data_IF_838330185357
#
_entry.id   IF_838330185357
#
_cell.length_a   1.000
_cell.length_b   1.000
_cell.length_c   1.000
_cell.angle_alpha   90.00
_cell.angle_beta   90.00
_cell.angle_gamma   90.00
#
_symmetry.space_group_name_H-M   'P 1'
#
loop_
_entity.id
_entity.type
_entity.pdbx_description
1 polymer ?
#
# COMPACT_ATOMS: atom_id res chain seq x y z
N UNK A 1 20.33 -42.23 16.30
CA UNK A 1 19.33 -42.13 15.05
C UNK A 1 18.87 -40.58 15.52
N UNK A 2 18.77 -39.13 15.31
CA UNK A 2 18.14 -38.45 15.75
C UNK A 2 17.06 -38.24 14.44
N UNK A 3 16.10 -38.17 15.10
CA UNK A 3 14.46 -38.24 14.51
C UNK A 3 14.42 -36.09 14.88
N UNK A 4 14.88 -35.32 14.04
CA UNK A 4 14.57 -34.17 13.64
C UNK A 4 13.08 -34.33 13.37
N UNK A 5 12.53 -34.54 14.01
CA UNK A 5 10.68 -33.62 13.62
C UNK A 5 10.65 -32.73 13.27
N UNK A 6 11.06 -32.27 12.07
CA UNK A 6 10.46 -31.48 11.30
C UNK A 6 9.17 -31.14 12.12
N UNK A 7 8.53 -30.78 13.35
CA UNK A 7 7.74 -29.85 13.17
C UNK A 7 7.54 -28.33 12.43
N UNK A 8 7.26 -28.93 11.15
CA UNK A 8 6.35 -27.84 10.06
C UNK A 8 5.23 -27.79 10.87
N UNK A 9 5.01 -26.72 11.85
CA UNK A 9 3.98 -26.52 12.37
C UNK A 9 2.89 -26.16 11.32
N UNK A 10 1.83 -26.88 10.92
CA UNK A 10 1.27 -26.46 9.94
C UNK A 10 0.56 -25.46 10.63
N UNK A 11 0.92 -24.16 11.02
CA UNK A 11 -0.19 -22.79 11.12
C UNK A 11 -1.10 -23.41 10.27
N UNK A 12 -2.59 -22.81 11.05
CA UNK A 12 -3.60 -23.57 10.62
C UNK A 12 -3.76 -22.15 9.39
N UNK A 13 -4.08 -22.39 8.12
CA UNK A 13 -4.07 -21.51 7.60
C UNK A 13 -4.75 -19.32 7.85
N UNK A 14 -5.42 -19.85 8.83
CA UNK A 14 -5.78 -18.67 9.85
C UNK A 14 -4.35 -17.75 10.00
N UNK A 15 -3.86 -18.84 10.78
CA UNK A 15 -2.52 -18.11 11.74
C UNK A 15 -1.39 -17.35 10.09
N UNK A 16 -1.20 -18.24 8.96
CA UNK A 16 -0.57 -17.54 8.45
C UNK A 16 -0.79 -16.45 7.47
N UNK A 17 -2.23 -16.44 7.42
CA UNK A 17 -2.66 -15.46 7.07
C UNK A 17 -3.07 -14.16 8.01
N UNK A 18 -3.06 -14.32 9.18
CA UNK A 18 -2.98 -13.52 10.26
C UNK A 18 -1.35 -12.89 10.63
N UNK A 19 -0.47 -13.55 9.53
CA UNK A 19 0.95 -13.12 9.55
C UNK A 19 1.11 -11.88 8.32
N UNK A 20 0.21 -12.47 7.68
CA UNK A 20 0.11 -11.46 6.37
C UNK A 20 -0.84 -10.20 6.47
N UNK A 21 -1.46 -10.55 7.23
CA UNK A 21 -2.85 -9.50 7.54
C UNK A 21 -2.45 -9.07 9.21
N UNK A 22 -1.19 -8.23 9.73
CA UNK A 22 -1.12 -8.54 11.29
C UNK A 22 -1.34 -7.33 11.64
N UNK A 23 -2.46 -6.30 10.80
CA UNK A 23 -3.12 -5.59 11.15
C UNK A 23 -4.77 -5.06 10.92
N UNK A 24 -5.99 -5.36 11.23
CA UNK A 24 -6.86 -5.48 11.15
C UNK A 24 -7.83 -6.57 10.80
N UNK A 25 -9.09 -6.35 11.02
CA UNK A 25 -10.06 -7.42 10.24
C UNK A 25 -10.54 -7.03 9.09
N UNK A 26 -10.56 -5.45 9.06
CA UNK A 26 -11.16 -4.79 8.11
C UNK A 26 -10.17 -3.66 6.93
N UNK A 27 -10.44 -3.88 5.86
CA UNK A 27 -9.69 -2.52 5.14
C UNK A 27 -10.47 -1.33 4.52
N UNK A 28 -10.48 -0.44 4.85
CA UNK A 28 -11.29 0.50 3.88
C UNK A 28 -10.35 1.22 2.78
N UNK A 29 -10.28 1.16 2.09
CA UNK A 29 -9.62 1.88 0.75
C UNK A 29 -10.28 2.49 -0.67
N UNK A 30 -9.62 3.72 -0.92
CA UNK A 30 -10.07 5.18 -2.14
C UNK A 30 -10.73 3.78 -3.44
N UNK A 31 -11.85 3.69 -3.46
CA UNK A 31 -11.96 3.66 -4.80
C UNK A 31 -12.97 4.33 -5.83
N UNK A 32 -12.44 5.40 -6.42
CA UNK A 32 -13.33 6.52 -6.81
C UNK A 32 -13.01 6.54 -8.38
N UNK A 33 -14.10 6.74 -9.17
CA UNK A 33 -14.38 6.99 -10.43
C UNK A 33 -13.18 7.49 -11.19
N UNK A 34 -12.69 8.81 -10.35
CA UNK A 34 -12.02 9.96 -10.70
C UNK A 34 -10.68 9.26 -10.69
N UNK A 35 -9.61 10.01 -10.87
CA UNK A 35 -7.96 9.68 -10.84
C UNK A 35 -8.32 10.13 -9.25
N UNK A 36 -7.06 8.96 -8.45
CA UNK A 36 -6.74 8.82 -7.38
C UNK A 36 -6.25 10.55 -7.23
N UNK A 37 -5.80 10.73 -7.25
CA UNK A 37 -5.37 12.29 -7.64
C UNK A 37 -6.28 13.18 -7.28
N UNK A 38 -7.43 13.23 -8.07
CA UNK A 38 -8.18 14.26 -8.32
C UNK A 38 -9.06 13.63 -7.33
N UNK A 39 -9.51 12.79 -7.07
CA UNK A 39 -10.57 12.21 -6.20
C UNK A 39 -9.79 13.07 -4.16
N UNK A 40 -8.33 12.50 -3.91
CA UNK A 40 -7.92 13.28 -3.01
C UNK A 40 -7.67 14.83 -3.21
N UNK A 41 -8.05 15.80 -4.31
CA UNK A 41 -7.55 16.75 -4.18
C UNK A 41 -9.52 17.43 -4.13
N UNK A 42 -10.09 17.12 -4.50
CA UNK A 42 -11.81 17.37 -3.74
C UNK A 42 -11.47 16.99 -2.52
N UNK A 43 -11.05 16.42 -1.83
CA UNK A 43 -11.46 16.21 -0.94
C UNK A 43 -11.52 14.33 -0.59
N UNK A 44 -9.85 14.11 0.22
CA UNK A 44 -9.96 13.05 0.57
C UNK A 44 -11.02 12.53 1.09
N UNK A 45 -12.09 11.07 0.96
CA UNK A 45 -13.21 11.16 1.94
C UNK A 45 -12.54 10.12 3.03
N UNK A 46 -11.16 9.55 3.14
CA UNK A 46 -10.09 8.89 4.02
C UNK A 46 -9.22 10.20 4.71
N UNK A 47 -10.45 10.58 6.13
CA UNK A 47 -9.98 12.03 6.61
C UNK A 47 -10.54 11.70 7.69
N UNK A 48 -9.46 12.22 8.98
CA UNK A 48 -9.70 12.51 10.34
C UNK A 48 -11.35 12.52 10.84
N UNK A 49 -12.16 13.28 9.75
CA UNK A 49 -14.00 13.05 10.44
C UNK A 49 -14.06 11.79 10.00
N UNK A 50 -14.30 11.02 9.32
CA UNK A 50 -14.43 9.35 8.95
C UNK A 50 -13.57 8.36 9.85
N UNK A 51 -12.22 8.98 9.97
CA UNK A 51 -11.70 7.74 10.90
C UNK A 51 -12.17 8.15 12.23
N UNK A 52 -12.81 9.07 12.86
CA UNK A 52 -12.85 9.52 13.94
C UNK A 52 -14.72 8.95 14.30
N UNK A 53 -15.26 8.96 13.12
CA UNK A 53 -16.72 7.68 12.94
C UNK A 53 -16.53 6.49 12.98
N UNK A 54 -15.27 5.79 12.18
CA UNK A 54 -14.65 4.25 12.52
C UNK A 54 -14.59 4.09 13.73
N UNK A 55 -13.93 5.10 14.40
CA UNK A 55 -13.59 4.60 15.91
C UNK A 55 -14.18 4.79 16.64
N UNK A 56 -15.55 5.49 16.88
CA UNK A 56 -16.29 5.64 17.59
C UNK A 56 -17.91 4.31 17.37
N UNK A 57 -17.70 3.27 16.40
CA UNK A 57 -18.46 2.39 16.57
C UNK A 57 -17.62 1.26 17.51
N UNK A 58 -19.21 0.36 18.26
CA UNK A 58 -19.06 -0.20 19.26
C UNK A 58 -18.09 -1.40 18.76
N UNK A 59 -16.74 -1.77 19.15
CA UNK A 59 -16.05 -2.95 18.85
C UNK A 59 -14.82 -2.82 18.22
N UNK A 60 -14.75 -1.37 17.68
CA UNK A 60 -13.36 -0.84 16.82
C UNK A 60 -12.47 -0.96 18.16
N UNK A 61 -11.19 -1.21 17.36
CA UNK A 61 -10.37 -1.03 18.63
C UNK A 61 -9.66 -0.13 17.96
N UNK A 62 -9.19 -0.21 16.75
CA UNK A 62 -7.79 1.11 16.12
C UNK A 62 -8.38 0.91 14.84
N UNK A 63 -7.96 2.10 14.33
CA UNK A 63 -7.70 2.84 12.64
C UNK A 63 -6.44 2.65 12.28
N UNK A 64 -5.64 1.83 11.92
CA UNK A 64 -4.77 2.64 11.36
C UNK A 64 -3.91 2.65 9.99
N UNK A 65 -3.67 4.20 9.35
CA UNK A 65 -2.95 4.05 8.23
C UNK A 65 -2.38 3.16 7.50
N UNK A 66 -2.73 2.57 6.60
CA UNK A 66 -2.11 1.26 5.73
C UNK A 66 -1.28 1.83 4.83
N UNK A 67 -1.44 2.45 3.99
CA UNK A 67 -0.61 2.58 2.54
C UNK A 67 -1.73 4.41 2.17
N UNK A 68 -0.53 5.22 1.68
CA UNK A 68 -0.33 6.87 1.81
C UNK A 68 0.57 6.55 0.24
N UNK A 69 -0.45 6.81 -0.67
CA UNK A 69 0.13 6.85 -2.05
C UNK A 69 -0.18 7.81 -3.40
N UNK A 70 0.22 7.94 -4.30
CA UNK A 70 -0.27 8.67 -5.48
C UNK A 70 0.49 7.21 -6.67
N UNK A 71 -0.63 7.59 -7.92
CA UNK A 71 0.19 6.81 -9.46
C UNK A 71 0.76 8.40 -10.27
N UNK A 72 2.01 7.74 -10.45
CA UNK A 72 2.94 8.70 -11.08
C UNK A 72 2.71 8.48 -12.10
N UNK A 73 3.71 9.15 -13.21
CA UNK A 73 4.04 8.75 -14.89
C UNK A 73 5.22 9.09 -14.50
N UNK A 74 6.34 8.72 -15.13
CA UNK A 74 7.95 8.92 -15.18
C UNK A 74 8.20 8.89 -16.77
N UNK A 75 8.95 9.70 -17.00
CA UNK A 75 10.00 9.38 -18.50
C UNK A 75 11.40 8.56 -18.57
N UNK A 76 11.65 7.72 -18.73
CA UNK A 76 13.76 7.24 -18.54
C UNK A 76 13.75 6.54 -19.65
N UNK A 77 15.03 7.61 -20.12
CA UNK A 77 15.36 6.20 -21.81
C UNK A 77 14.72 6.70 -22.94
N UNK A 78 13.58 7.43 -22.76
CA UNK A 78 12.49 7.63 -24.07
C UNK A 78 11.19 6.89 -23.94
N UNK A 79 11.27 6.05 -22.86
CA UNK A 79 9.96 5.53 -22.35
C UNK A 79 9.38 5.93 -20.77
N UNK A 80 8.16 6.36 -21.15
CA UNK A 80 7.09 6.26 -20.33
C UNK A 80 6.42 5.24 -19.73
N UNK A 81 6.37 5.21 -18.37
CA UNK A 81 6.18 4.72 -17.24
C UNK A 81 5.14 5.16 -16.44
N UNK A 82 4.16 4.34 -15.95
CA UNK A 82 3.11 4.75 -15.40
C UNK A 82 3.30 3.84 -13.73
N UNK A 83 3.04 4.00 -12.58
CA UNK A 83 3.31 3.10 -11.82
C UNK A 83 2.90 4.26 -10.54
N UNK A 84 2.70 2.95 -9.04
CA UNK A 84 2.47 3.56 -7.73
C UNK A 84 3.59 3.54 -7.06
N UNK A 85 3.73 5.35 -6.48
CA UNK A 85 4.46 6.05 -5.65
C UNK A 85 4.00 5.72 -4.48
N UNK A 86 4.82 5.17 -3.62
CA UNK A 86 4.03 4.79 -1.79
C UNK A 86 5.09 5.95 -1.01
N UNK A 87 4.02 6.69 -0.09
CA UNK A 87 5.25 7.70 0.61
C UNK A 87 5.96 5.88 1.63
N UNK A 88 7.54 6.65 1.99
CA UNK A 88 8.03 6.29 3.07
C UNK A 88 7.07 6.45 4.71
N UNK A 89 6.80 5.39 5.13
CA UNK A 89 6.49 6.49 6.94
C UNK A 89 7.22 5.45 7.56
N UNK A 90 7.22 5.86 9.02
CA UNK A 90 7.77 5.24 10.08
C UNK A 90 7.50 3.40 9.99
N UNK A 91 6.28 3.08 9.54
CA UNK A 91 6.16 1.84 9.34
C UNK A 91 6.62 1.09 8.01
N UNK A 92 6.64 1.60 7.11
CA UNK A 92 7.33 0.54 6.03
C UNK A 92 8.55 1.21 5.96
N UNK A 93 9.50 2.51 6.67
CA UNK A 93 10.86 2.44 6.44
C UNK A 93 12.06 1.63 6.54
N UNK A 94 11.73 0.58 7.46
CA UNK A 94 12.55 -0.20 7.75
C UNK A 94 12.71 -1.71 7.20
N UNK A 95 11.31 -1.60 6.55
CA UNK A 95 11.47 -2.96 6.04
C UNK A 95 11.97 -2.80 4.32
N UNK A 96 11.70 -1.57 3.70
CA UNK A 96 11.97 -0.69 2.67
C UNK A 96 13.48 -0.78 2.59
N UNK A 97 14.24 -0.29 4.05
CA UNK A 97 15.47 0.20 3.86
C UNK A 97 15.98 -1.59 4.04
N UNK A 98 15.24 -2.37 4.44
CA UNK A 98 16.23 -3.60 4.50
C UNK A 98 16.09 -4.61 3.20
N UNK A 99 14.98 -4.05 1.85
CA UNK A 99 14.69 -4.66 0.46
C UNK A 99 16.17 -3.40 -0.30
N UNK A 100 16.48 -2.45 0.21
CA UNK A 100 17.53 -1.93 -0.43
C UNK A 100 18.54 -2.72 -0.69
N UNK A 101 18.95 -2.69 -2.51
CA UNK A 101 20.02 -3.52 -3.00
C UNK A 101 21.00 -2.41 -3.64
N UNK A 102 20.48 -1.61 -3.92
CA UNK A 102 21.75 -0.57 -4.83
C UNK A 102 21.04 1.06 -4.10
N UNK A 103 22.56 2.03 -3.57
CA UNK A 103 22.01 3.39 -3.41
C UNK A 103 22.02 3.77 -2.41
N UNK A 104 21.13 4.87 -1.71
CA UNK A 104 20.26 5.32 -0.76
C UNK A 104 18.82 5.43 -0.92
N UNK A 105 18.29 5.18 0.39
CA UNK A 105 16.75 5.73 0.98
C UNK A 105 16.94 7.17 0.30
N UNK A 106 15.53 7.45 -0.37
CA UNK A 106 14.97 9.23 -0.70
C UNK A 106 15.57 9.95 0.53
N UNK A 107 15.66 11.03 0.49
CA UNK A 107 16.50 11.79 1.50
C UNK A 107 15.04 13.54 1.54
N UNK A 108 14.71 13.53 -0.31
CA UNK A 108 14.03 14.69 -0.16
C UNK A 108 13.08 14.99 -1.21
N UNK A 109 12.54 15.99 -1.71
CA UNK A 109 11.11 15.91 -2.31
C UNK A 109 11.84 15.67 -4.05
N UNK A 110 13.06 15.48 -4.13
CA UNK A 110 13.89 15.49 -5.80
C UNK A 110 14.22 13.85 -5.88
N UNK A 111 14.25 13.14 -4.63
CA UNK A 111 15.10 11.88 -4.82
C UNK A 111 13.68 10.54 -4.40
N UNK A 112 13.71 9.78 -5.61
CA UNK A 112 13.04 8.43 -5.50
C UNK A 112 13.86 6.98 -5.14
N UNK A 113 13.25 5.89 -4.61
CA UNK A 113 13.84 4.75 -5.15
C UNK A 113 12.71 3.89 -5.92
N UNK A 114 13.60 2.99 -7.17
CA UNK A 114 12.76 1.76 -7.73
C UNK A 114 12.75 0.56 -7.01
N UNK A 115 11.53 -0.25 -7.78
CA UNK A 115 12.00 -1.41 -7.77
C UNK A 115 13.23 -1.93 -9.08
N UNK A 116 13.66 -3.38 -8.60
CA UNK A 116 14.69 -3.80 -9.54
C UNK A 116 14.19 -4.48 -11.36
N UNK A 117 12.84 -4.63 -10.79
CA UNK A 117 12.24 -5.18 -12.07
C UNK A 117 12.16 -3.91 -12.73
N UNK A 118 11.72 -2.91 -12.70
CA UNK A 118 11.54 -1.50 -13.34
C UNK A 118 13.17 -1.38 -13.30
N UNK A 119 14.06 -0.99 -12.35
CA UNK A 119 15.79 -0.26 -12.54
C UNK A 119 15.75 -1.07 -13.75
N UNK A 120 15.89 -2.72 -13.94
CA UNK A 120 16.57 -3.90 -15.11
C UNK A 120 15.84 -4.00 -16.78
N UNK A 121 14.22 -3.38 -16.27
CA UNK A 121 13.90 -3.78 -17.69
C UNK A 121 13.89 -2.04 -18.18
N UNK A 122 13.93 -0.94 -17.79
CA UNK A 122 14.06 0.52 -18.22
C UNK A 122 15.24 0.77 -18.73
N UNK A 123 16.02 -0.21 -18.16
CA UNK A 123 17.67 0.17 -17.75
C UNK A 123 17.37 1.71 -17.13
N UNK A 124 17.06 1.73 -16.37
CA UNK A 124 17.11 3.07 -15.19
C UNK A 124 18.65 2.56 -14.12
N UNK A 125 19.02 3.72 -13.76
CA UNK A 125 20.40 3.72 -12.51
C UNK A 125 20.16 4.64 -11.41
N UNK A 126 20.74 4.42 -10.34
CA UNK A 126 21.13 5.37 -9.25
C UNK A 126 21.95 6.34 -10.03
N UNK A 127 21.27 7.05 -9.62
CA UNK A 127 22.16 8.83 -9.72
C UNK A 127 21.38 9.11 -11.10
N UNK A 128 20.56 8.53 -11.74
CA UNK A 128 20.01 9.01 -13.12
C UNK A 128 18.82 10.35 -12.72
N UNK A 129 17.90 10.92 -13.30
CA UNK A 129 17.43 12.00 -13.29
C UNK A 129 15.80 11.88 -14.16
N UNK A 130 15.04 11.77 -13.53
CA UNK A 130 13.88 11.24 -14.75
C UNK A 130 12.49 12.48 -14.42
N UNK A 131 11.84 12.57 -15.19
CA UNK A 131 10.53 13.77 -15.18
C UNK A 131 9.16 12.80 -14.40
N UNK A 132 9.05 13.25 -12.66
CA UNK A 132 8.00 12.11 -12.48
C UNK A 132 6.58 13.26 -12.94
N UNK A 133 5.76 12.53 -13.38
CA UNK A 133 4.81 13.63 -13.29
C UNK A 133 3.29 13.18 -12.34
N UNK A 134 2.89 13.72 -12.11
CA UNK A 134 1.31 13.07 -11.42
C UNK A 134 0.35 14.68 -11.48
N UNK A 135 -0.68 14.32 -12.21
CA UNK A 135 -1.59 15.19 -12.83
C UNK A 135 -1.45 15.94 -13.69
N UNK A 136 -1.13 17.19 -13.05
CA UNK A 136 -0.60 18.55 -14.03
C UNK A 136 0.66 18.62 -13.70
N UNK A 137 1.80 17.94 -13.01
CA UNK A 137 2.52 18.81 -12.49
C UNK A 137 3.79 17.74 -12.50
N UNK A 138 5.28 18.42 -13.17
CA UNK A 138 5.91 17.74 -13.82
C UNK A 138 7.47 18.02 -12.70
N UNK A 139 8.19 16.96 -12.29
CA UNK A 139 9.35 17.57 -11.23
C UNK A 139 10.15 16.20 -11.61
N UNK A 140 11.81 16.96 -11.80
CA UNK A 140 12.89 15.87 -11.81
C UNK A 140 12.82 15.84 -10.95
N UNK A 141 13.21 14.44 -10.74
CA UNK A 141 13.50 13.49 -9.12
C UNK A 141 15.15 12.25 -9.69
N UNK A 142 15.88 12.42 -8.88
CA UNK A 142 17.17 11.45 -8.97
C UNK A 142 16.74 10.13 -8.57
N UNK A 143 17.10 9.04 -9.10
CA UNK A 143 16.82 7.89 -8.90
C UNK A 143 17.58 7.90 -7.77
N UNK A 144 17.92 7.69 -6.08
CA UNK A 144 18.69 7.28 -4.86
C UNK A 144 19.03 5.82 -4.71
N UNK A 145 18.07 5.07 -5.39
CA UNK A 145 18.30 4.14 -4.66
C UNK A 145 17.58 2.85 -5.74
N UNK A 146 17.81 1.19 -5.48
CA UNK A 146 16.92 0.36 -5.80
C UNK A 146 16.41 -0.75 -5.50
N UNK A 147 15.72 -1.08 -5.21
CA UNK A 147 14.95 -2.13 -3.87
C UNK A 147 14.60 -3.51 -4.44
N UNK A 148 14.29 -4.12 -3.81
CA UNK A 148 13.91 -5.59 -4.16
C UNK A 148 12.92 -5.93 -3.69
N UNK A 149 11.94 -5.67 -4.76
CA UNK A 149 10.26 -5.53 -4.52
C UNK A 149 9.47 -7.36 -3.45
N UNK A 150 10.42 -8.20 -4.48
CA UNK A 150 10.19 -9.65 -3.06
C UNK A 150 10.27 -9.60 -1.94
N UNK A 151 11.16 -8.94 -1.46
CA UNK A 151 12.07 -8.95 0.13
C UNK A 151 11.03 -7.88 0.85
N UNK A 152 10.37 -7.31 0.18
CA UNK A 152 9.46 -5.99 1.08
C UNK A 152 8.00 -7.53 1.36
N UNK A 153 7.73 -7.16 2.84
CA UNK A 153 6.76 -8.14 3.37
C UNK A 153 5.35 -7.37 2.24
N UNK A 154 4.35 -8.61 1.39
CA UNK A 154 3.48 -8.13 0.81
C UNK A 154 2.32 -7.73 2.56
N UNK A 155 1.19 -7.22 2.44
CA UNK A 155 0.16 -7.08 3.44
C UNK A 155 -0.91 -8.52 2.86
N UNK A 156 -0.46 -9.40 1.89
CA UNK A 156 -1.41 -10.45 1.47
C UNK A 156 -2.52 -10.24 0.12
N UNK A 157 -2.25 -8.43 -0.62
CA UNK A 157 -2.59 -8.45 -1.36
C UNK A 157 -1.71 -9.13 -2.49
N UNK A 158 -1.77 -10.08 -2.71
CA UNK A 158 -0.84 -10.87 -3.84
C UNK A 158 0.06 -10.15 -3.91
N UNK A 159 1.39 -10.32 -4.65
CA UNK A 159 2.56 -9.25 -5.43
C UNK A 159 1.86 -7.86 -5.84
N UNK A 160 1.88 -7.18 -5.90
CA UNK A 160 1.64 -5.94 -6.51
C UNK A 160 2.21 -6.85 -7.86
N UNK A 161 0.93 -6.40 -9.12
CA UNK A 161 1.40 -7.33 -10.22
C UNK A 161 2.74 -6.99 -11.11
N UNK A 162 3.53 -7.99 -11.19
CA UNK A 162 5.01 -8.32 -11.46
C UNK A 162 4.82 -6.96 -12.67
N UNK A 163 4.13 -6.71 -13.31
CA UNK A 163 4.28 -5.57 -14.25
C UNK A 163 3.76 -4.15 -13.97
N UNK A 164 3.23 -3.69 -12.97
CA UNK A 164 3.04 -2.55 -12.28
C UNK A 164 4.28 -1.84 -11.38
N UNK A 165 4.66 -0.77 -12.21
CA UNK A 165 5.81 -0.27 -11.03
C UNK A 165 5.58 0.28 -9.84
N UNK A 166 6.60 -0.09 -8.79
CA UNK A 166 6.37 0.38 -7.20
C UNK A 166 7.81 1.14 -7.25
N UNK A 167 7.30 2.56 -6.82
CA UNK A 167 8.21 3.49 -6.52
C UNK A 167 8.23 3.60 -4.67
N UNK A 168 9.15 4.48 -4.19
CA UNK A 168 8.94 5.10 -2.78
C UNK A 168 9.51 6.43 -2.68
N UNK A 169 8.86 7.43 -1.89
CA UNK A 169 9.66 8.36 -2.13
C UNK A 169 9.23 9.14 -0.61
N UNK A 170 9.44 10.55 -0.25
CA UNK A 170 9.56 10.89 0.79
C UNK A 170 7.71 11.31 0.35
N UNK A 171 7.39 12.54 1.53
CA UNK A 171 6.05 12.75 1.28
C UNK A 171 5.80 14.07 1.20
N UNK A 172 7.51 14.94 0.89
CA UNK A 172 8.08 15.53 0.44
C UNK A 172 7.73 15.58 -1.03
N UNK A 173 8.09 15.48 -1.75
CA UNK A 173 7.36 14.72 -3.45
C UNK A 173 6.31 14.97 -3.56
N UNK A 174 5.58 14.35 -2.74
CA UNK A 174 3.80 14.45 -2.75
C UNK A 174 3.05 15.65 -2.30
N UNK A 175 3.60 16.59 -1.81
CA UNK A 175 3.31 17.92 -1.39
C UNK A 175 4.01 18.68 -2.56
N UNK A 176 5.12 18.34 -2.96
CA UNK A 176 5.37 19.64 -4.24
C UNK A 176 4.57 19.06 -5.92
N UNK A 177 4.42 17.70 -6.00
CA UNK A 177 3.99 17.20 -7.18
C UNK A 177 2.23 17.75 -6.94
N UNK A 178 1.64 17.91 -5.60
CA UNK A 178 -0.13 18.03 -5.42
C UNK A 178 0.06 19.13 -3.88
N UNK A 179 0.33 20.23 -4.27
CA UNK A 179 0.15 21.21 -3.09
C UNK A 179 -1.19 21.64 -2.49
N UNK A 180 -2.38 21.16 -3.20
CA UNK A 180 -3.57 21.23 -2.69
C UNK A 180 -4.30 19.91 -1.87
N UNK A 181 -3.25 18.81 -1.69
CA UNK A 181 -4.06 17.21 -1.65
C UNK A 181 -3.25 17.57 0.22
N UNK A 182 -4.47 17.65 0.67
CA UNK A 182 -4.67 17.88 2.61
C UNK A 182 -4.03 16.40 3.33
N UNK A 183 -4.30 15.05 2.19
CA UNK A 183 -4.01 13.77 2.96
C UNK A 183 -3.97 12.84 1.97
N UNK A 184 -3.13 12.16 1.69
CA UNK A 184 -2.54 10.56 0.71
C UNK A 184 -3.09 9.63 1.15
N UNK A 185 -3.69 9.42 2.38
CA UNK A 185 -4.57 8.16 2.50
C UNK A 185 -5.16 7.46 1.30
N UNK A 186 -5.01 5.98 1.12
CA UNK A 186 -5.18 5.28 0.12
C UNK A 186 -5.75 4.24 0.85
N UNK A 187 -5.71 3.81 2.12
CA UNK A 187 -6.09 2.74 2.49
C UNK A 187 -5.95 2.82 4.08
N UNK A 188 -6.82 2.13 4.79
CA UNK A 188 -6.82 1.95 5.97
C UNK A 188 -7.05 0.75 6.53
N UNK A 189 -6.24 0.04 7.54
CA UNK A 189 -6.98 -1.01 7.82
C UNK A 189 -7.47 -0.81 9.74
N UNK A 190 -8.65 -1.38 10.18
CA UNK A 190 -9.59 -1.71 10.89
C UNK A 190 -9.48 -2.52 11.97
N UNK A 191 -8.93 -2.46 13.29
CA UNK A 191 -8.85 -3.84 13.97
C UNK A 191 -10.11 -3.49 14.92
N UNK A 192 -10.83 -4.98 15.21
CA UNK A 192 -12.12 -4.93 15.92
C UNK A 192 -11.95 -6.20 17.10
N UNK A 193 -12.68 -5.60 18.06
CA UNK A 193 -12.94 -6.76 19.16
C UNK A 193 -14.04 -8.47 18.36
N UNK A 194 -13.12 -9.52 18.50
CA UNK A 194 -13.84 -10.54 18.20
C UNK A 194 -15.02 -10.74 18.27
N UNK A 195 -15.50 -10.14 19.65
CA UNK A 195 -17.06 -10.51 19.97
C UNK A 195 -18.17 -9.74 19.50
N UNK A 196 -17.46 -8.36 18.48
CA UNK A 196 -18.33 -7.58 17.99
C UNK A 196 -18.30 -7.78 17.05
N UNK A 197 -17.18 -8.32 16.19
CA UNK A 197 -16.82 -8.63 14.58
C UNK A 197 -18.63 -8.05 13.64
N UNK A 198 -19.54 -8.98 13.99
CA UNK A 198 -20.68 -8.79 13.48
C UNK A 198 -21.23 -7.35 13.09
N UNK A 199 -21.08 -6.61 14.50
CA UNK A 199 -22.13 -5.10 14.39
C UNK A 199 -21.05 -4.41 13.93
N UNK A 200 -19.80 -4.16 14.10
CA UNK A 200 -18.40 -3.68 13.44
C UNK A 200 -18.71 -3.69 11.98
N UNK A 201 -19.02 -5.14 11.45
CA UNK A 201 -18.77 -4.97 9.87
C UNK A 201 -20.41 -4.41 9.21
N UNK A 202 -21.30 -4.48 10.24
CA UNK A 202 -22.69 -4.05 9.87
C UNK A 202 -22.47 -2.71 9.69
N UNK A 203 -22.05 -1.72 10.92
CA UNK A 203 -21.88 -0.07 10.80
C UNK A 203 -20.81 0.02 9.78
N UNK A 204 -20.02 -0.74 9.40
CA UNK A 204 -18.66 -0.33 8.28
C UNK A 204 -19.51 -0.19 7.08
N UNK A 205 -20.49 -1.31 6.63
CA UNK A 205 -21.25 -1.28 5.17
C UNK A 205 -22.36 -0.25 5.33
N UNK A 206 -22.80 0.25 6.87
CA UNK A 206 -23.82 1.38 6.78
C UNK A 206 -22.98 2.71 6.32
N UNK A 207 -21.53 2.82 6.70
CA UNK A 207 -20.68 3.83 6.41
C UNK A 207 -20.24 3.94 4.64
N UNK A 208 -19.73 2.90 4.33
CA UNK A 208 -19.47 2.35 3.19
C UNK A 208 -20.47 3.19 2.25
N UNK A 209 -21.67 2.00 2.30
CA UNK A 209 -22.68 2.80 1.46
C UNK A 209 -23.22 4.60 1.18
N UNK A 210 -22.86 5.34 2.38
CA UNK A 210 -23.24 6.91 2.27
C UNK A 210 -21.75 7.22 1.83
N UNK A 211 -20.25 6.50 1.40
CA UNK A 211 -19.61 7.00 0.72
C UNK A 211 -19.05 6.72 -0.71
N UNK A 212 -19.69 6.95 -1.92
CA UNK A 212 -19.39 6.48 -2.47
C UNK A 212 -17.87 5.85 -4.08
N UNK A 213 -17.17 7.13 -3.10
CA UNK A 213 -15.46 7.11 -3.51
C UNK A 213 -14.82 6.14 -2.75
N UNK A 214 -15.15 5.08 -1.43
CA UNK A 214 -14.44 4.39 -0.78
C UNK A 214 -15.03 2.78 -0.59
N UNK A 215 -14.34 1.78 -0.94
CA UNK A 215 -14.94 0.47 -0.59
C UNK A 215 -14.51 -0.01 0.33
N UNK A 216 -14.80 -1.50 1.16
CA UNK A 216 -14.42 -2.11 2.51
C UNK A 216 -14.42 -3.74 1.96
N UNK A 217 -13.44 -3.73 2.12
CA UNK A 217 -12.95 -5.21 2.27
C UNK A 217 -13.21 -5.83 3.65
N UNK A 218 -13.44 -7.02 3.59
CA UNK A 218 -13.47 -8.29 4.99
C UNK A 218 -11.93 -8.63 4.42
N UNK A 219 -11.17 -8.73 5.68
CA UNK A 219 -9.81 -9.74 5.18
C UNK A 219 -10.12 -10.90 5.39
N UNK A 220 -10.87 -11.64 6.37
CA UNK A 220 -11.33 -12.95 6.59
C UNK A 220 -12.01 -13.81 5.09
N UNK A 221 -12.40 -12.59 4.57
CA UNK A 221 -12.94 -12.98 3.21
C UNK A 221 -12.24 -13.24 2.22
N UNK A 222 -10.81 -12.66 2.08
CA UNK A 222 -9.81 -12.34 0.92
C UNK A 222 -9.19 -13.73 1.53
N UNK A 223 -8.92 -14.35 2.72
CA UNK A 223 -8.25 -15.66 3.18
C UNK A 223 -9.31 -16.56 2.59
N UNK A 224 -10.02 -16.84 3.01
CA UNK A 224 -10.94 -17.60 2.31
C UNK A 224 -10.77 -17.93 1.00
N UNK A 225 -11.19 -16.82 0.32
CA UNK A 225 -11.01 -16.95 -1.24
C UNK A 225 -9.94 -17.77 -1.73
N UNK A 226 -8.53 -16.98 -1.04
CA UNK A 226 -7.08 -17.48 -1.23
C UNK A 226 -6.76 -19.15 -0.71
N UNK A 227 -7.27 -19.57 0.21
CA UNK A 227 -7.21 -20.91 0.73
C UNK A 227 -8.35 -21.97 -0.34
N UNK A 228 -9.43 -20.90 -0.70
CA UNK A 228 -10.19 -22.01 -2.22
C UNK A 228 -8.93 -22.06 -3.58
N UNK A 229 -8.58 -21.08 -4.17
CA UNK A 229 -7.65 -21.13 -4.99
C UNK A 229 -6.55 -21.82 -4.98
N UNK A 230 -5.59 -21.87 -3.40
CA UNK A 230 -4.68 -22.78 -3.43
C UNK A 230 -5.19 -24.51 -3.19
N UNK A 231 -6.54 -24.63 -3.11
CA UNK A 231 -7.04 -26.17 -3.01
C UNK A 231 -7.15 -26.42 -4.49
N UNK A 232 -7.34 -26.08 -5.12
CA UNK A 232 -7.26 -26.56 -6.37
C UNK A 232 -5.83 -26.51 -7.09
N UNK A 233 -4.98 -26.36 -6.56
CA UNK A 233 -3.62 -26.14 -7.39
C UNK A 233 -2.82 -27.74 -6.64
N UNK A 234 -3.27 -28.66 -5.93
CA UNK A 234 -2.63 -29.41 -5.02
C UNK A 234 -3.37 -31.55 -5.63
#
# INVERSE_FOLDING_TARGET
LLVVSSMVLLRSPEALARQIYPYGDYKIYLHSELAVEEAMAAGNPLNEKLKQEILAIDGVTDVITKRQSLHINYRANGIDEAGWCDILTEQNYSAVEAALIEGTMPADAHSIIIDSHTSNRDNIRVGETVEVTSGKSTIPVTISGVFDNDSIPTDGHGTVPVDSPLEFATEALFHELHPEIASFDYSWNIASDPKKADNVESELKNIVATHTDIALENIDTIIEYEKNINSFVF
#
